data_IF_014586738468
#
_entry.id   IF_014586738468
#
_cell.length_a   1.000
_cell.length_b   1.000
_cell.length_c   1.000
_cell.angle_alpha   90.00
_cell.angle_beta   90.00
_cell.angle_gamma   90.00
#
_symmetry.space_group_name_H-M   'P 1'
#
loop_
_entity.id
_entity.type
_entity.pdbx_description
1 polymer ?
#
# COMPACT_ATOMS: atom_id res chain seq x y z
N UNK A 1 -23.88 6.48 -5.92
CA UNK A 1 -22.31 6.63 -5.59
C UNK A 1 -21.45 8.12 -5.21
N UNK A 2 -21.81 9.00 -5.88
CA UNK A 2 -21.29 10.58 -5.49
C UNK A 2 -21.91 11.29 -4.31
N UNK A 3 -22.98 11.27 -3.91
CA UNK A 3 -23.46 11.30 -2.53
C UNK A 3 -23.24 10.01 -1.58
N UNK A 4 -22.99 9.42 -1.74
CA UNK A 4 -22.75 8.49 -0.64
C UNK A 4 -21.17 8.38 -0.31
N UNK A 5 -20.05 9.00 -1.52
CA UNK A 5 -18.87 9.41 -1.29
C UNK A 5 -19.18 10.73 -0.60
N UNK A 6 -19.66 11.96 -0.78
CA UNK A 6 -20.34 12.78 -0.12
C UNK A 6 -19.86 12.37 1.05
N UNK A 7 -21.16 11.55 1.70
CA UNK A 7 -21.14 10.99 3.19
C UNK A 7 -20.01 10.41 3.95
N UNK A 8 -19.42 9.79 3.19
CA UNK A 8 -17.86 8.99 3.28
C UNK A 8 -17.27 10.02 3.96
N UNK A 9 -16.88 11.12 3.24
CA UNK A 9 -15.87 12.52 3.44
C UNK A 9 -16.70 12.84 4.71
N UNK A 10 -17.73 12.83 5.40
CA UNK A 10 -18.02 13.54 6.43
C UNK A 10 -18.08 12.91 7.76
N UNK A 11 -17.70 11.37 7.20
CA UNK A 11 -17.53 10.13 8.27
C UNK A 11 -15.79 10.17 8.58
N UNK A 12 -15.11 10.16 7.29
CA UNK A 12 -13.65 10.54 7.20
C UNK A 12 -13.53 11.74 8.40
N UNK A 13 -14.02 12.79 7.98
CA UNK A 13 -13.33 14.33 9.27
C UNK A 13 -14.68 14.12 10.86
N UNK A 14 -15.24 13.40 10.39
CA UNK A 14 -15.81 12.71 12.34
C UNK A 14 -14.74 12.01 13.26
N UNK A 15 -14.15 10.89 12.10
CA UNK A 15 -13.02 10.07 12.67
C UNK A 15 -11.90 11.23 13.34
N UNK A 16 -12.13 12.57 12.89
CA UNK A 16 -10.65 13.58 13.49
C UNK A 16 -11.11 14.49 14.34
N UNK A 17 -12.31 14.53 14.62
CA UNK A 17 -13.38 15.18 15.42
C UNK A 17 -12.40 15.05 16.80
N UNK A 18 -11.98 16.32 17.96
CA UNK A 18 -11.71 16.09 19.42
C UNK A 18 -12.83 15.75 20.10
N UNK A 19 -14.15 15.43 20.00
CA UNK A 19 -15.06 14.92 20.60
C UNK A 19 -14.97 13.40 20.68
N UNK A 20 -14.83 12.97 21.71
CA UNK A 20 -14.61 11.48 21.86
C UNK A 20 -16.27 10.75 21.44
N UNK A 21 -17.15 10.97 21.82
CA UNK A 21 -18.80 10.88 21.23
C UNK A 21 -19.24 10.93 19.80
N UNK A 22 -18.39 12.36 19.01
CA UNK A 22 -18.57 11.98 17.39
C UNK A 22 -17.39 10.69 16.88
N UNK A 23 -16.21 10.81 17.45
CA UNK A 23 -15.28 9.78 17.18
C UNK A 23 -15.81 8.51 17.27
N UNK A 24 -16.32 8.15 18.07
CA UNK A 24 -16.81 6.84 18.77
C UNK A 24 -18.23 6.58 18.13
N UNK A 25 -18.60 7.29 17.63
CA UNK A 25 -20.08 7.03 16.93
C UNK A 25 -19.48 6.87 15.65
N UNK A 26 -18.56 7.79 15.03
CA UNK A 26 -18.03 7.55 13.06
C UNK A 26 -17.10 6.04 13.59
N UNK A 27 -16.17 6.03 14.66
CA UNK A 27 -15.70 4.28 14.50
C UNK A 27 -16.87 3.11 14.38
N UNK A 28 -17.66 3.15 15.02
CA UNK A 28 -18.88 2.20 14.73
C UNK A 28 -19.49 2.54 13.65
N UNK A 29 -19.69 3.22 12.77
CA UNK A 29 -20.55 3.58 11.70
C UNK A 29 -19.27 3.35 10.48
N UNK A 30 -18.52 3.35 10.89
CA UNK A 30 -17.14 2.65 9.13
C UNK A 30 -16.97 1.46 9.76
N UNK A 31 -17.07 0.78 11.16
CA UNK A 31 -16.58 -0.64 11.12
C UNK A 31 -17.98 -1.24 10.39
N UNK A 32 -19.14 -0.63 10.45
CA UNK A 32 -19.88 -1.28 9.65
C UNK A 32 -20.44 -1.21 8.38
N UNK A 33 -19.60 -0.48 7.80
CA UNK A 33 -19.31 -0.92 6.09
C UNK A 33 -18.45 -2.08 5.95
N UNK A 34 -19.27 -2.57 4.96
CA UNK A 34 -18.33 -3.88 4.55
C UNK A 34 -16.97 -3.44 3.55
N UNK A 35 -16.09 -4.29 3.80
CA UNK A 35 -14.46 -3.69 3.61
C UNK A 35 -14.72 -3.66 1.92
N UNK A 36 -15.14 -4.46 1.19
CA UNK A 36 -15.01 -3.92 -0.19
C UNK A 36 -15.38 -2.60 -0.48
N UNK A 37 -16.51 -2.46 0.00
CA UNK A 37 -17.41 -1.26 -0.29
C UNK A 37 -16.02 0.16 0.63
N UNK A 38 -15.49 -0.14 2.00
CA UNK A 38 -14.71 0.97 2.44
C UNK A 38 -13.19 1.02 1.27
N UNK A 39 -12.66 0.02 1.01
CA UNK A 39 -11.77 0.15 -0.06
C UNK A 39 -12.00 1.01 -1.24
N UNK A 40 -13.19 1.00 -1.94
CA UNK A 40 -13.77 1.36 -3.05
C UNK A 40 -14.17 3.26 -2.77
N UNK A 41 -14.35 3.50 -1.48
CA UNK A 41 -14.44 4.98 -1.02
C UNK A 41 -13.20 5.19 -0.32
N UNK A 42 -11.99 4.62 0.29
CA UNK A 42 -10.88 5.50 0.51
C UNK A 42 -10.52 4.86 -0.65
N UNK A 43 -10.08 4.75 -1.83
CA UNK A 43 -9.17 4.58 -2.87
C UNK A 43 -9.60 6.14 -3.62
N UNK A 44 -11.15 6.37 -3.47
CA UNK A 44 -11.32 7.77 -3.97
C UNK A 44 -11.19 9.13 -3.24
N UNK A 45 -11.47 8.70 -1.87
CA UNK A 45 -10.88 9.71 -0.84
C UNK A 45 -8.97 10.33 -0.98
N UNK A 46 -8.50 9.12 -1.59
CA UNK A 46 -6.48 9.51 -1.19
C UNK A 46 -6.58 9.74 -2.48
N UNK A 47 -7.37 9.68 -4.01
CA UNK A 47 -6.98 10.10 -5.18
C UNK A 47 -7.65 11.56 -5.61
N UNK A 48 -8.66 11.92 -4.81
CA UNK A 48 -9.92 12.99 -4.64
C UNK A 48 -9.03 14.32 -4.40
N UNK A 49 -8.87 15.76 -5.13
CA UNK A 49 -9.02 16.57 -4.68
C UNK A 49 -9.61 17.13 -3.61
N UNK A 50 -11.07 16.89 -3.74
CA UNK A 50 -12.21 17.63 -3.12
C UNK A 50 -12.19 17.67 -1.49
N UNK A 51 -11.29 16.61 -0.47
CA UNK A 51 -11.31 17.02 0.88
C UNK A 51 -9.92 17.22 0.92
N UNK A 52 -9.94 17.30 2.47
CA UNK A 52 -8.61 18.37 3.21
C UNK A 52 -7.50 17.64 3.19
N UNK A 53 -6.23 17.71 3.29
CA UNK A 53 -5.20 16.79 3.74
C UNK A 53 -5.22 16.25 4.32
N UNK A 54 -5.40 16.73 5.57
CA UNK A 54 -5.85 15.61 6.64
C UNK A 54 -6.80 14.00 6.64
N UNK A 55 -7.65 14.99 6.21
CA UNK A 55 -8.67 13.58 5.49
C UNK A 55 -7.97 12.70 4.38
N UNK A 56 -7.35 13.08 3.50
CA UNK A 56 -6.97 12.44 3.01
C UNK A 56 -5.39 11.33 3.15
N UNK A 57 -4.79 11.94 4.12
CA UNK A 57 -3.71 11.39 4.57
C UNK A 57 -4.54 10.53 6.02
N UNK A 58 -5.71 10.75 6.41
CA UNK A 58 -6.49 9.72 7.29
C UNK A 58 -6.90 8.13 6.59
N UNK A 59 -7.34 8.66 5.14
CA UNK A 59 -7.92 7.66 4.50
C UNK A 59 -6.69 6.90 3.62
N UNK A 60 -5.84 7.25 3.88
CA UNK A 60 -4.44 6.26 3.06
C UNK A 60 -4.08 5.62 4.30
N UNK A 61 -3.98 5.65 5.25
CA UNK A 61 -4.06 4.98 6.35
C UNK A 61 -4.80 3.77 6.78
N UNK A 62 -6.18 4.09 6.76
CA UNK A 62 -6.96 3.43 6.46
C UNK A 62 -7.10 2.34 5.79
N UNK A 63 -7.05 3.03 4.45
CA UNK A 63 -6.66 2.01 3.54
C UNK A 63 -5.43 1.08 3.77
N UNK A 64 -4.55 1.32 3.57
CA UNK A 64 -2.97 0.25 4.06
C UNK A 64 -3.34 -0.47 5.36
N UNK A 65 -4.41 -0.02 6.45
CA UNK A 65 -4.50 -0.95 7.30
C UNK A 65 -5.85 -2.20 7.34
N UNK A 66 -6.38 -1.59 6.27
CA UNK A 66 -7.83 -2.72 5.71
C UNK A 66 -6.82 -3.51 4.69
N UNK A 67 -6.19 -3.13 4.16
CA UNK A 67 -5.35 -4.35 3.13
C UNK A 67 -4.73 -5.07 3.80
N UNK A 68 -3.70 -4.56 4.63
CA UNK A 68 -2.79 -5.52 5.46
C UNK A 68 -3.66 -6.69 6.57
N UNK A 69 -4.41 -5.77 6.61
CA UNK A 69 -5.71 -7.11 7.66
C UNK A 69 -6.38 -7.80 7.30
N UNK A 70 -7.08 -7.09 6.38
CA UNK A 70 -8.49 -8.04 5.35
C UNK A 70 -8.08 -8.54 3.84
N UNK A 71 -7.31 -8.18 3.35
CA UNK A 71 -7.41 -8.40 1.99
C UNK A 71 -7.96 -9.70 1.35
N UNK A 72 -7.64 -11.15 2.30
CA UNK A 72 -8.19 -12.05 1.75
C UNK A 72 -9.88 -12.07 1.60
N UNK A 73 -10.27 -11.42 2.75
CA UNK A 73 -11.76 -11.27 2.37
C UNK A 73 -12.72 -10.29 2.09
N UNK A 74 -11.95 -9.32 1.59
CA UNK A 74 -12.58 -8.43 0.74
C UNK A 74 -12.38 -8.59 -0.89
N UNK A 75 -11.02 -9.38 -1.15
CA UNK A 75 -10.95 -9.86 -2.52
C UNK A 75 -11.87 -10.23 -3.53
N UNK A 76 -12.49 -11.54 -2.84
CA UNK A 76 -13.31 -11.91 -3.33
C UNK A 76 -14.71 -11.06 -3.65
N UNK A 77 -14.89 -10.54 -2.84
CA UNK A 77 -16.49 -9.82 -2.79
C UNK A 77 -16.12 -8.02 -3.90
N UNK A 78 -14.75 -7.81 -4.04
CA UNK A 78 -14.75 -6.68 -5.10
C UNK A 78 -14.97 -6.84 -6.79
N UNK A 79 -15.69 -6.30 -6.71
CA UNK A 79 -16.58 -6.54 -8.39
C UNK A 79 -15.16 -6.39 -9.58
N UNK A 80 -15.03 -7.30 -10.38
CA UNK A 80 -13.88 -7.67 -11.15
C UNK A 80 -14.24 -6.05 -12.11
N UNK A 81 -14.90 -5.09 -12.12
CA UNK A 81 -14.80 -4.13 -12.74
C UNK A 81 -13.74 -3.07 -11.80
N UNK A 82 -13.72 -2.81 -10.64
CA UNK A 82 -13.03 -2.32 -9.73
C UNK A 82 -11.44 -2.43 -9.34
N UNK A 83 -11.05 -3.79 -9.61
CA UNK A 83 -9.87 -4.20 -9.60
C UNK A 83 -8.59 -3.43 -10.69
N UNK A 84 -9.19 -3.27 -11.74
CA UNK A 84 -7.65 -2.46 -12.04
C UNK A 84 -7.84 -0.88 -11.96
N UNK A 85 -9.23 -0.43 -11.16
CA UNK A 85 -8.95 1.18 -10.22
C UNK A 85 -8.10 1.01 -9.37
N UNK A 86 -7.67 -0.15 -8.31
CA UNK A 86 -7.08 -0.50 -7.37
C UNK A 86 -5.84 -0.65 -8.18
N UNK A 87 -5.60 -1.30 -8.96
CA UNK A 87 -4.23 -1.29 -9.26
C UNK A 87 -3.49 -0.07 -10.12
N UNK A 88 -4.62 1.02 -10.74
CA UNK A 88 -4.33 2.24 -11.38
C UNK A 88 -3.86 3.15 -9.66
N UNK A 89 -4.55 2.75 -8.99
CA UNK A 89 -4.38 3.52 -7.73
C UNK A 89 -2.61 3.03 -6.85
N UNK A 90 -2.68 2.06 -7.16
CA UNK A 90 -1.38 1.46 -6.21
C UNK A 90 -0.08 2.03 -7.13
N UNK A 91 -0.01 2.17 -8.77
CA UNK A 91 0.90 2.39 -9.07
C UNK A 91 0.69 3.90 -9.01
N UNK A 92 0.12 4.50 -9.11
CA UNK A 92 -0.02 6.43 -8.98
C UNK A 92 0.42 6.59 -7.52
N UNK A 93 0.35 5.88 -6.65
CA UNK A 93 0.68 5.90 -5.43
C UNK A 93 2.40 5.91 -5.26
N UNK A 94 2.72 4.68 -5.91
CA UNK A 94 3.88 4.19 -6.05
C UNK A 94 4.72 4.78 -6.53
N UNK A 95 4.16 5.98 -7.62
CA UNK A 95 5.00 6.80 -8.15
C UNK A 95 4.52 8.82 -8.27
N UNK A 96 3.85 8.46 -7.21
CA UNK A 96 3.39 10.20 -6.47
C UNK A 96 4.76 10.57 -5.77
N UNK A 97 5.05 11.90 -6.01
CA UNK A 97 5.76 12.80 -5.66
C UNK A 97 6.20 12.81 -3.59
N UNK A 98 4.80 12.56 -3.24
CA UNK A 98 4.74 12.50 -1.77
C UNK A 98 5.42 11.32 -1.28
N UNK A 99 6.70 11.25 -0.84
CA UNK A 99 7.19 9.64 -0.37
C UNK A 99 6.24 8.91 0.34
N UNK A 100 5.28 9.47 1.42
CA UNK A 100 4.30 9.07 2.37
C UNK A 100 3.39 7.67 1.40
N UNK A 101 2.92 8.96 0.27
CA UNK A 101 2.16 7.55 -0.39
C UNK A 101 3.00 6.62 -1.11
N UNK A 102 4.20 6.86 -1.74
CA UNK A 102 5.49 5.68 -2.35
C UNK A 102 5.69 4.41 -1.24
N UNK A 103 5.76 5.20 -0.36
CA UNK A 103 5.71 4.31 0.68
C UNK A 103 4.82 3.33 1.06
N UNK A 104 3.65 3.61 1.02
CA UNK A 104 2.18 3.14 1.31
C UNK A 104 1.83 2.30 0.79
N UNK A 105 2.11 2.57 -0.57
CA UNK A 105 1.85 1.86 -1.72
C UNK A 105 2.85 0.17 -1.95
N UNK A 106 3.85 0.33 -1.91
CA UNK A 106 5.17 -0.42 -1.56
C UNK A 106 4.40 -1.32 -0.67
N UNK A 107 4.43 -0.48 0.78
CA UNK A 107 3.66 -1.38 2.15
C UNK A 107 2.41 -2.72 1.54
N UNK A 108 1.51 -2.12 1.12
CA UNK A 108 0.02 -2.61 -0.06
C UNK A 108 1.17 -3.66 -0.11
N UNK A 109 1.06 -3.04 -1.62
CA UNK A 109 2.14 -4.32 -2.29
C UNK A 109 2.80 -5.71 -1.52
N UNK A 110 3.65 -4.78 -0.86
CA UNK A 110 4.18 -6.22 0.32
C UNK A 110 3.75 -7.37 1.17
N UNK A 111 2.89 -6.28 1.49
CA UNK A 111 1.11 -7.24 2.02
C UNK A 111 0.28 -8.31 1.11
N UNK A 112 0.54 -8.13 0.17
CA UNK A 112 -0.19 -8.76 -1.00
C UNK A 112 0.57 -9.08 -2.21
N UNK A 113 1.68 -9.67 -2.52
CA UNK A 113 2.61 -9.66 -3.63
C UNK A 113 1.92 -10.42 -4.97
N UNK A 114 0.65 -11.24 -4.45
CA UNK A 114 0.19 -11.92 -5.41
C UNK A 114 -1.21 -11.10 -6.14
N UNK A 115 -1.49 -10.04 -5.45
CA UNK A 115 -2.26 -9.12 -6.15
C UNK A 115 -2.56 -9.07 -7.33
N UNK A 116 -2.17 -8.98 -8.41
CA UNK A 116 -2.36 -9.13 -9.50
C UNK A 116 -3.40 -10.01 -10.46
N UNK A 117 -3.30 -11.52 -9.75
CA UNK A 117 -3.80 -12.44 -10.27
C UNK A 117 -3.10 -13.40 -11.09
N UNK A 118 -4.20 -14.13 -11.94
CA UNK A 118 -3.99 -14.08 -13.31
C UNK A 118 -3.61 -13.14 -14.19
N UNK A 119 -3.86 -12.01 -14.29
CA UNK A 119 -3.43 -10.57 -14.72
C UNK A 119 -1.74 -10.17 -14.34
N UNK A 120 -1.22 -10.77 -13.56
CA UNK A 120 0.50 -10.40 -13.25
C UNK A 120 0.98 -10.22 -14.71
N UNK A 121 1.26 -11.58 -15.28
CA UNK A 121 2.17 -11.12 -16.61
C UNK A 121 2.38 -10.21 -17.74
N UNK A 122 0.38 -9.43 -17.38
CA UNK A 122 0.76 -8.20 -17.99
C UNK A 122 1.53 -6.73 -17.50
N UNK A 123 1.32 -7.32 -16.09
CA UNK A 123 1.63 -6.11 -15.33
C UNK A 123 3.26 -6.28 -14.81
N UNK A 124 3.56 -7.66 -15.23
CA UNK A 124 5.16 -7.67 -14.57
C UNK A 124 6.48 -6.67 -14.81
N UNK A 125 6.30 -5.97 -16.18
CA UNK A 125 7.18 -5.09 -16.18
C UNK A 125 7.07 -3.28 -15.75
N UNK A 126 5.65 -3.95 -15.40
CA UNK A 126 5.68 -2.22 -14.62
C UNK A 126 5.99 -2.04 -13.03
N UNK A 127 5.69 -3.49 -12.42
CA UNK A 127 5.85 -4.01 -11.30
C UNK A 127 7.21 -3.77 -11.07
N UNK A 128 8.23 -4.88 -12.29
CA UNK A 128 9.52 -4.21 -11.95
C UNK A 128 9.87 -3.03 -11.80
N UNK A 129 9.33 -2.51 -12.93
CA UNK A 129 10.11 -0.97 -13.51
C UNK A 129 9.61 0.59 -11.73
N UNK A 130 8.32 -0.17 -11.31
CA UNK A 130 8.08 0.38 -9.92
C UNK A 130 9.13 0.02 -9.03
N UNK A 131 8.63 -1.45 -8.58
CA UNK A 131 10.24 -1.64 -7.39
C UNK A 131 11.58 -1.37 -7.67
N UNK A 132 12.07 -1.26 -8.79
CA UNK A 132 13.31 -0.75 -8.89
C UNK A 132 13.48 0.68 -9.04
N UNK A 133 12.79 1.32 -9.44
CA UNK A 133 12.54 2.78 -9.28
C UNK A 133 12.62 3.01 -7.32
N UNK A 134 11.83 2.71 -6.79
CA UNK A 134 11.64 2.66 -5.40
C UNK A 134 12.57 2.57 -4.77
N UNK A 135 13.37 1.18 -4.71
CA UNK A 135 15.08 0.25 -4.27
C UNK A 135 15.75 1.89 -4.79
N UNK A 136 15.63 2.17 -5.71
CA UNK A 136 16.82 3.03 -6.32
C UNK A 136 16.36 4.71 -5.71
N UNK A 137 15.53 4.85 -4.91
CA UNK A 137 14.69 6.21 -4.26
C UNK A 137 16.36 7.03 -3.56
N UNK A 138 16.91 7.97 -4.26
CA UNK A 138 18.00 8.80 -3.67
C UNK A 138 17.76 9.44 -2.42
N UNK A 139 16.22 10.23 -2.41
CA UNK A 139 15.40 10.78 -1.26
C UNK A 139 15.10 10.38 -0.02
N UNK A 140 14.70 9.19 -0.08
CA UNK A 140 13.55 8.70 0.83
C UNK A 140 14.01 7.28 0.97
N UNK A 141 15.01 7.48 2.69
CA UNK A 141 15.01 5.77 3.04
C UNK A 141 14.43 5.16 3.12
N UNK A 142 12.57 5.49 3.70
CA UNK A 142 11.60 4.52 4.34
C UNK A 142 11.42 4.24 2.83
N UNK A 143 11.02 4.46 1.47
CA UNK A 143 10.65 4.14 0.25
C UNK A 143 11.31 3.06 0.12
N UNK A 144 12.96 3.62 0.01
CA UNK A 144 14.05 2.44 -0.23
C UNK A 144 13.74 1.01 0.69
N UNK A 145 13.34 1.30 1.98
CA UNK A 145 13.22 -0.10 2.59
C UNK A 145 11.98 -0.82 2.67
N UNK A 146 10.89 0.23 2.07
CA UNK A 146 9.46 -0.36 1.76
C UNK A 146 9.66 -0.84 0.43
N UNK A 147 10.50 -0.91 -0.31
CA UNK A 147 11.19 -1.40 -2.04
C UNK A 147 11.56 -3.08 -1.63
N UNK A 148 12.32 -2.55 -1.18
CA UNK A 148 13.62 -3.87 -0.29
C UNK A 148 12.11 -5.14 0.14
N UNK A 149 10.99 -4.83 0.78
CA UNK A 149 10.04 -6.03 1.56
C UNK A 149 9.22 -5.89 0.30
N UNK A 150 8.86 -5.46 -0.40
CA UNK A 150 8.24 -5.94 -1.20
C UNK A 150 8.72 -6.64 -2.30
N UNK A 151 10.09 -6.26 -2.61
CA UNK A 151 10.93 -7.53 -3.76
C UNK A 151 10.73 -8.55 -3.30
N UNK A 152 11.37 -8.56 -2.15
CA UNK A 152 11.66 -9.88 -1.41
C UNK A 152 10.58 -10.46 -1.28
N UNK A 153 9.09 -9.82 -1.08
CA UNK A 153 7.93 -10.63 -0.50
C UNK A 153 7.28 -11.02 -2.05
N UNK A 154 7.56 -10.38 -2.85
CA UNK A 154 7.01 -11.04 -4.76
C UNK A 154 8.19 -11.46 -4.80
N UNK A 155 9.16 -12.19 -4.52
CA UNK A 155 10.56 -12.89 -4.97
C UNK A 155 9.90 -14.08 -4.31
N UNK A 156 9.37 -14.36 -2.69
CA UNK A 156 9.12 -15.35 -2.10
C UNK A 156 8.08 -16.07 -2.57
N UNK A 157 6.60 -15.27 -3.39
CA UNK A 157 5.67 -15.60 -3.65
C UNK A 157 6.13 -16.77 -5.35
N UNK A 158 6.87 -15.94 -5.68
CA UNK A 158 7.06 -16.45 -7.16
C UNK A 158 8.74 -17.90 -6.59
N UNK A 159 8.72 -18.03 -5.86
CA UNK A 159 10.27 -18.83 -5.78
C UNK A 159 10.49 -20.10 -6.97
N UNK A 160 9.69 -20.77 -7.27
CA UNK A 160 9.82 -21.78 -8.54
C UNK A 160 9.60 -20.98 -9.87
N UNK A 161 9.66 -19.68 -9.86
CA UNK A 161 9.49 -18.94 -11.43
C UNK A 161 11.11 -18.23 -11.21
N UNK A 162 11.77 -19.04 -12.27
CA UNK A 162 13.32 -18.58 -12.78
C UNK A 162 13.22 -17.75 -13.59
N UNK A 163 12.27 -17.28 -14.35
CA UNK A 163 12.26 -16.44 -15.18
C UNK A 163 12.00 -15.15 -14.63
N UNK A 164 11.47 -14.94 -13.88
CA UNK A 164 10.77 -13.74 -12.75
C UNK A 164 11.72 -13.23 -12.09
N UNK A 165 12.91 -14.48 -11.34
CA UNK A 165 13.37 -14.09 -10.73
C UNK A 165 15.13 -13.89 -11.39
N UNK A 166 15.52 -13.81 -12.61
CA UNK A 166 15.86 -13.08 -13.71
C UNK A 166 16.15 -11.64 -13.59
N UNK A 167 14.42 -11.73 -13.59
CA UNK A 167 14.14 -10.01 -13.83
C UNK A 167 14.89 -9.40 -13.00
N UNK A 168 15.45 -9.68 -11.40
CA UNK A 168 15.43 -8.91 -10.69
C UNK A 168 17.12 -8.85 -9.71
N UNK A 169 17.80 -9.63 -11.19
CA UNK A 169 18.80 -10.16 -10.11
C UNK A 169 20.01 -8.79 -10.41
N UNK A 170 19.60 -8.06 -11.51
CA UNK A 170 20.63 -6.50 -11.36
C UNK A 170 19.95 -5.76 -10.04
N UNK A 171 19.06 -5.75 -9.23
CA UNK A 171 18.53 -5.20 -8.48
C UNK A 171 19.52 -5.71 -6.74
N UNK A 172 20.03 -7.12 -7.04
CA UNK A 172 20.36 -7.31 -5.56
C UNK A 172 22.00 -6.26 -5.17
N UNK A 173 22.23 -5.96 -5.82
CA UNK A 173 23.50 -4.82 -5.74
C UNK A 173 22.64 -3.79 -4.65
N UNK A 174 21.61 -3.66 -4.95
CA UNK A 174 21.03 -2.21 -4.59
C UNK A 174 19.97 -2.78 -2.87
N UNK A 175 19.83 -3.65 -3.23
CA UNK A 175 18.75 -4.52 -1.63
C UNK A 175 20.04 -4.52 -1.20
N UNK A 176 21.52 -5.36 -1.52
CA UNK A 176 22.26 -5.37 -0.59
C UNK A 176 23.00 -4.07 0.22
N UNK A 177 22.93 -3.03 -0.80
CA UNK A 177 23.11 -1.80 -0.11
C UNK A 177 22.15 -1.16 1.04
N UNK A 178 21.24 -1.31 0.39
CA UNK A 178 19.99 -1.05 1.91
C UNK A 178 20.20 -1.89 2.92
N UNK A 179 20.22 -3.29 2.92
CA UNK A 179 20.77 -3.52 4.13
C UNK A 179 21.84 -3.64 4.67
N UNK A 180 22.90 -3.26 4.39
CA UNK A 180 24.49 -3.02 4.84
C UNK A 180 24.24 -1.55 5.22
N UNK A 181 23.53 -0.38 4.98
CA UNK A 181 23.02 0.75 5.72
C UNK A 181 22.16 0.56 7.00
N UNK A 182 21.29 0.01 6.99
CA UNK A 182 20.32 -0.28 7.86
C UNK A 182 21.33 -0.87 8.97
N UNK A 183 21.80 -1.99 8.76
CA UNK A 183 23.06 -2.22 9.75
C UNK A 183 23.97 -1.73 10.27
N UNK A 184 24.65 -1.23 9.37
CA UNK A 184 25.64 -0.04 9.74
C UNK A 184 25.09 1.40 10.62
N UNK A 185 23.43 1.87 10.76
CA UNK A 185 23.02 2.61 11.51
C UNK A 185 22.52 2.24 13.24
N UNK A 186 22.94 1.19 13.46
CA UNK A 186 22.49 0.70 14.38
C UNK A 186 20.88 0.75 14.96
N UNK A 187 20.12 0.61 13.53
CA UNK A 187 18.50 0.93 14.24
C UNK A 187 18.04 -0.35 14.57
N UNK A 188 18.13 -0.79 15.48
CA UNK A 188 17.64 -1.89 15.96
C UNK A 188 16.14 -2.54 15.68
N UNK A 189 15.48 -1.25 15.47
CA UNK A 189 13.96 -1.18 15.48
C UNK A 189 14.12 -2.07 13.32
N UNK A 190 14.81 -1.40 12.55
CA UNK A 190 14.42 -1.40 11.62
C UNK A 190 14.79 -2.63 11.05
N UNK A 191 15.90 -3.51 11.81
CA UNK A 191 16.03 -4.88 11.36
C UNK A 191 15.26 -5.98 11.72
N UNK A 192 14.74 -5.66 13.28
CA UNK A 192 13.46 -6.41 13.55
C UNK A 192 11.89 -6.15 12.81
N UNK A 193 11.80 -4.84 12.34
CA UNK A 193 10.66 -4.78 10.92
C UNK A 193 11.43 -5.51 9.67
N UNK A 194 12.29 -5.62 9.57
CA UNK A 194 12.67 -6.54 8.00
C UNK A 194 12.30 -7.87 8.22
N UNK A 195 12.30 -8.29 9.15
CA UNK A 195 12.06 -10.18 9.55
C UNK A 195 11.14 -10.48 10.34
N UNK A 196 9.88 -9.53 10.75
CA UNK A 196 8.39 -9.57 11.66
C UNK A 196 8.11 -8.79 10.72
N UNK A 197 6.61 -9.27 9.63
CA UNK A 197 5.65 -8.91 9.20
C UNK A 197 4.92 -8.02 10.34
N UNK A 198 4.53 -6.98 9.59
CA UNK A 198 3.32 -6.23 10.33
C UNK A 198 2.87 -6.57 11.67
N UNK A 199 3.23 -6.82 12.56
CA UNK A 199 2.27 -6.67 13.94
C UNK A 199 0.73 -5.71 13.95
#
# INVERSE_FOLDING_TARGET
MEHDQVQFYALLNNLLSSENEVRATAESAYDAIPAATRVVFLIAATTGTTCEEQVRTLAAVLLRRLISSDFEKFYPELPPNHWPEFLKFLFTCASASSPVLRESALHIFASVPGVFGNQQSRYLEMIKQMLVQSLNDAANKNVRFAALKAVCAFMLIHEKETAIHKMFVDSIPSMYQILSESIENLDDDSIAQMFCGPS
#
